data_IF_747005684707
#
_entry.id   IF_747005684707
#
_cell.length_a   1.000
_cell.length_b   1.000
_cell.length_c   1.000
_cell.angle_alpha   90.00
_cell.angle_beta   90.00
_cell.angle_gamma   90.00
#
_symmetry.space_group_name_H-M   'P 1'
#
loop_
_entity.id
_entity.type
_entity.pdbx_description
1 polymer ?
#
# COMPACT_ATOMS: atom_id res chain seq x y z
N UNK A 1 -5.16 27.41 6.07
CA UNK A 1 -5.11 26.34 6.38
C UNK A 1 -5.58 25.52 7.32
N UNK A 2 -7.26 24.70 7.36
CA UNK A 2 -8.02 24.44 8.46
C UNK A 2 -7.10 23.28 8.64
N UNK A 3 -7.48 22.87 9.69
CA UNK A 3 -6.66 21.46 10.25
C UNK A 3 -7.74 20.54 10.41
N UNK A 4 -9.09 21.30 10.83
CA UNK A 4 -10.24 20.45 10.82
C UNK A 4 -10.64 20.17 10.29
N UNK A 5 -10.31 20.16 8.97
CA UNK A 5 -10.59 19.32 7.29
C UNK A 5 -10.46 18.36 7.07
N UNK A 6 -9.18 17.59 7.69
CA UNK A 6 -8.22 16.78 7.80
C UNK A 6 -9.66 15.64 8.28
N UNK A 7 -9.62 14.32 7.58
CA UNK A 7 -10.46 13.22 7.79
C UNK A 7 -9.36 12.50 8.91
N UNK A 8 -9.88 11.71 9.74
CA UNK A 8 -9.49 10.68 10.92
C UNK A 8 -9.42 9.44 10.21
N UNK A 9 -8.37 9.24 10.47
CA UNK A 9 -7.94 7.17 9.89
C UNK A 9 -7.88 6.65 11.38
N UNK A 10 -8.18 5.49 11.55
CA UNK A 10 -7.65 4.73 12.35
C UNK A 10 -6.04 3.42 12.41
N UNK A 11 -6.19 2.93 13.07
CA UNK A 11 -4.33 2.54 13.09
C UNK A 11 -4.07 1.38 11.83
N UNK A 12 -5.45 0.91 11.08
CA UNK A 12 -5.42 -0.03 9.96
C UNK A 12 -7.13 0.50 9.30
N UNK A 13 -6.90 0.57 7.81
CA UNK A 13 -7.68 0.94 6.84
C UNK A 13 -7.62 0.18 5.66
N UNK A 14 -8.77 0.19 4.65
CA UNK A 14 -8.88 -0.38 3.35
C UNK A 14 -8.23 0.61 2.79
N UNK A 15 -7.68 0.31 1.60
CA UNK A 15 -6.79 1.29 0.83
C UNK A 15 -6.85 0.47 -0.61
N UNK A 16 -7.48 1.37 -1.62
CA UNK A 16 -7.62 1.13 -3.04
C UNK A 16 -6.30 1.75 -3.55
N UNK A 17 -6.08 0.62 -4.65
CA UNK A 17 -5.02 1.06 -5.29
C UNK A 17 -5.66 0.79 -7.34
N UNK A 18 -6.53 1.82 -7.40
CA UNK A 18 -7.48 1.38 -8.70
C UNK A 18 -6.54 0.91 -9.82
N UNK A 19 -5.26 1.88 -9.69
CA UNK A 19 -4.11 1.64 -11.48
C UNK A 19 -4.60 0.35 -11.52
N UNK A 20 -4.18 -0.77 -10.35
CA UNK A 20 -3.67 -2.39 -10.60
C UNK A 20 -5.15 -3.04 -10.02
N UNK A 21 -5.63 -2.79 -9.05
CA UNK A 21 -6.62 -3.68 -8.35
C UNK A 21 -7.93 -3.40 -8.34
N UNK A 22 -9.20 -4.12 -8.65
CA UNK A 22 -10.51 -3.37 -8.01
C UNK A 22 -11.07 -3.53 -6.28
N UNK A 23 -9.90 -4.58 -5.66
CA UNK A 23 -10.43 -4.82 -4.11
C UNK A 23 -9.46 -3.64 -3.58
N UNK A 24 -10.00 -3.44 -2.38
CA UNK A 24 -8.81 -2.66 -1.43
C UNK A 24 -8.14 -3.89 -1.00
N UNK A 25 -7.24 -2.98 -0.12
CA UNK A 25 -6.41 -3.74 0.26
C UNK A 25 -5.92 -2.97 1.38
N UNK A 26 -6.11 -4.33 2.91
CA UNK A 26 -5.98 -4.19 4.06
C UNK A 26 -4.54 -3.44 4.49
N UNK A 27 -4.51 -1.95 4.92
CA UNK A 27 -3.10 -1.95 5.57
C UNK A 27 -3.12 -1.49 6.72
N UNK A 28 -1.65 -1.28 7.08
CA UNK A 28 -1.39 -0.83 8.43
C UNK A 28 -0.96 0.42 8.29
N UNK A 29 -1.40 1.71 9.17
CA UNK A 29 -1.05 3.06 9.16
C UNK A 29 -0.27 3.27 10.09
N UNK A 30 1.58 3.63 9.86
CA UNK A 30 2.39 3.23 10.55
C UNK A 30 3.19 4.27 10.00
N UNK A 31 3.10 5.78 11.52
CA UNK A 31 3.92 6.54 11.20
C UNK A 31 4.81 7.04 11.41
N UNK A 32 5.51 5.47 12.00
CA UNK A 32 6.80 5.45 12.58
C UNK A 32 7.36 5.18 11.27
N UNK A 33 7.15 4.51 10.01
CA UNK A 33 7.66 4.07 9.05
C UNK A 33 7.41 5.58 7.98
N UNK A 34 8.92 6.06 7.24
CA UNK A 34 8.72 6.93 6.56
C UNK A 34 7.86 6.85 5.05
N UNK A 35 8.19 5.70 4.54
CA UNK A 35 7.26 5.42 2.76
C UNK A 35 6.57 4.48 2.89
N UNK A 36 5.90 3.90 2.59
CA UNK A 36 4.57 3.36 2.43
C UNK A 36 5.60 2.13 1.35
N UNK A 37 4.83 0.89 1.80
CA UNK A 37 5.34 -0.56 1.30
C UNK A 37 3.81 -1.38 0.76
N UNK A 38 4.95 -2.27 -0.30
CA UNK A 38 3.44 -3.11 -0.40
C UNK A 38 4.24 -4.40 -0.63
N UNK A 39 3.38 -5.51 0.01
CA UNK A 39 4.14 -7.04 -0.05
C UNK A 39 3.52 -7.10 -1.91
N UNK A 40 5.09 -7.75 -3.17
CA UNK A 40 4.97 -8.43 -4.10
C UNK A 40 5.96 -9.25 -4.11
N UNK A 41 5.61 -9.83 -5.33
CA UNK A 41 6.80 -11.01 -5.64
C UNK A 41 6.49 -11.24 -7.46
N UNK A 42 7.31 -11.98 -7.87
CA UNK A 42 7.94 -12.02 -9.11
C UNK A 42 8.39 -10.77 -9.79
N UNK A 43 9.13 -10.33 -9.27
CA UNK A 43 9.28 -8.95 -9.87
C UNK A 43 10.41 -8.64 -11.31
N UNK A 44 10.25 -8.33 -12.38
CA UNK A 44 10.73 -8.45 -13.13
C UNK A 44 11.13 -6.82 -14.19
N UNK A 45 12.33 -6.73 -14.20
CA UNK A 45 12.62 -5.32 -14.94
C UNK A 45 12.69 -5.66 -15.98
N UNK A 46 11.73 -4.45 -16.56
CA UNK A 46 11.75 -4.37 -18.18
C UNK A 46 12.35 -2.77 -18.95
N UNK A 47 12.31 -2.68 -20.25
CA UNK A 47 12.59 -1.34 -20.44
C UNK A 47 11.42 -1.29 -21.74
N UNK A 48 10.22 -0.09 -21.88
CA UNK A 48 9.24 0.12 -22.79
C UNK A 48 9.56 1.75 -23.24
N UNK A 49 9.96 1.88 -24.48
CA UNK A 49 10.37 2.66 -25.19
C UNK A 49 11.69 3.87 -24.34
N UNK A 50 12.63 3.00 -24.16
CA UNK A 50 13.93 3.79 -23.29
C UNK A 50 13.16 4.04 -21.43
N UNK A 51 12.32 3.90 -21.51
CA UNK A 51 11.99 4.35 -19.78
C UNK A 51 12.06 2.75 -18.90
N UNK A 52 12.62 3.11 -18.03
CA UNK A 52 12.53 1.86 -16.89
C UNK A 52 10.97 1.31 -16.29
N UNK A 53 10.95 0.13 -16.72
CA UNK A 53 9.82 -0.46 -16.12
C UNK A 53 9.75 -1.68 -15.04
N UNK A 54 8.91 -2.02 -14.29
CA UNK A 54 9.21 -3.29 -13.43
C UNK A 54 7.31 -3.64 -13.66
N UNK A 55 7.60 -4.94 -13.53
CA UNK A 55 6.53 -5.86 -13.87
C UNK A 55 6.76 -6.41 -12.56
N UNK A 56 5.21 -6.69 -11.21
CA UNK A 56 5.18 -7.49 -10.01
C UNK A 56 3.52 -7.57 -10.20
N UNK A 57 3.99 -8.77 -8.89
CA UNK A 57 2.40 -9.53 -8.86
C UNK A 57 2.11 -9.21 -7.44
N UNK A 58 0.63 -8.90 -6.97
CA UNK A 58 0.04 -8.39 -5.69
C UNK A 58 -0.73 -9.67 -5.46
N UNK A 59 -0.60 -10.24 -4.43
CA UNK A 59 -1.76 -10.64 -3.60
C UNK A 59 -2.68 -9.88 -3.08
N UNK A 60 -4.07 -9.26 -2.91
CA UNK A 60 -4.37 -8.26 -2.67
C UNK A 60 -5.40 -9.03 -1.36
N UNK A 61 -5.76 -9.95 -1.39
CA UNK A 61 -6.23 -10.66 -0.39
C UNK A 61 -5.32 -11.10 1.09
N UNK A 62 -5.48 -10.53 1.93
CA UNK A 62 -4.88 -11.26 2.95
C UNK A 62 -4.67 -12.86 3.43
N UNK A 63 -3.75 -13.36 3.84
CA UNK A 63 -3.16 -15.09 3.93
C UNK A 63 -3.74 -15.55 2.81
N UNK A 64 -4.40 -15.40 1.34
CA UNK A 64 -4.65 -15.95 0.69
C UNK A 64 -3.45 -16.00 -0.81
N UNK A 65 -3.07 -16.36 -1.59
CA UNK A 65 -2.03 -16.35 -2.45
C UNK A 65 -2.97 -16.59 -3.98
N UNK A 66 -4.17 -16.40 -3.66
CA UNK A 66 -5.54 -16.20 -5.29
C UNK A 66 -6.53 -15.35 -4.94
N UNK A 67 -6.99 -14.36 -5.87
CA UNK A 67 -6.00 -13.78 -6.51
C UNK A 67 -4.66 -13.34 -6.54
N UNK A 68 -4.04 -13.95 -7.61
CA UNK A 68 -2.47 -12.72 -8.03
C UNK A 68 -2.87 -12.16 -9.32
N UNK A 69 -2.58 -10.43 -8.76
CA UNK A 69 -2.51 -9.74 -9.91
C UNK A 69 -1.62 -9.08 -10.44
N UNK A 70 -1.25 -9.13 -11.88
CA UNK A 70 -0.38 -8.66 -12.88
C UNK A 70 -0.23 -7.30 -12.97
N UNK A 71 0.98 -6.77 -12.26
CA UNK A 71 0.59 -5.28 -12.29
C UNK A 71 2.37 -4.47 -13.13
N UNK A 72 2.09 -3.64 -13.54
CA UNK A 72 3.23 -2.81 -14.66
C UNK A 72 3.29 -1.42 -13.95
N UNK A 73 4.70 -1.00 -13.53
CA UNK A 73 4.87 0.21 -13.23
C UNK A 73 5.97 0.96 -13.76
N UNK A 74 5.96 2.34 -13.80
CA UNK A 74 7.30 3.15 -14.40
C UNK A 74 8.17 2.65 -13.08
N UNK A 75 9.28 2.64 -13.17
CA UNK A 75 10.22 2.41 -12.15
C UNK A 75 10.66 3.91 -11.48
N UNK A 76 9.95 4.57 -10.50
CA UNK A 76 10.30 5.64 -10.09
C UNK A 76 12.00 6.27 -9.55
N UNK A 77 12.24 5.19 -8.63
CA UNK A 77 13.06 5.06 -7.62
C UNK A 77 13.98 3.55 -6.92
N UNK A 78 14.94 3.79 -6.61
CA UNK A 78 15.82 2.63 -5.73
C UNK A 78 16.01 2.82 -4.83
N UNK A 79 15.89 2.69 -3.51
CA UNK A 79 16.45 3.00 -1.95
C UNK A 79 16.71 1.98 -1.44
N UNK A 80 17.94 1.74 -0.61
CA UNK A 80 18.18 1.10 0.21
C UNK A 80 17.07 1.24 1.47
N UNK A 81 16.87 0.01 2.06
CA UNK A 81 15.75 -0.01 3.19
C UNK A 81 16.14 -0.86 4.36
N UNK A 82 16.06 -0.33 5.61
CA UNK A 82 16.38 -1.40 6.28
C UNK A 82 15.57 -1.64 7.03
N UNK A 83 15.55 -3.13 7.48
CA UNK A 83 14.44 -4.36 7.52
C UNK A 83 14.80 -3.90 9.38
N UNK A 84 14.11 -4.45 9.96
CA UNK A 84 13.42 -4.38 11.52
C UNK A 84 14.75 -5.29 12.39
N UNK A 85 15.20 -6.34 11.73
CA UNK A 85 16.47 -7.19 11.94
C UNK A 85 17.82 -6.49 11.45
N UNK A 86 17.46 -5.12 10.81
CA UNK A 86 19.17 -4.08 10.32
C UNK A 86 19.63 -4.54 8.95
N UNK A 87 18.77 -5.84 8.22
CA UNK A 87 19.13 -6.05 7.25
C UNK A 87 18.71 -4.73 6.18
N UNK A 88 19.70 -4.65 5.12
CA UNK A 88 19.65 -3.58 3.83
C UNK A 88 19.54 -4.43 2.86
N UNK A 89 18.10 -4.03 2.34
CA UNK A 89 17.75 -4.63 0.89
C UNK A 89 17.60 -3.45 0.10
N UNK A 90 17.88 -3.26 -1.50
CA UNK A 90 17.64 -2.10 -2.47
C UNK A 90 16.08 -2.56 -2.91
N UNK A 91 15.43 -1.48 -2.71
CA UNK A 91 13.87 -1.83 -3.08
C UNK A 91 13.90 -0.93 -4.14
N UNK A 92 13.01 -1.26 -5.09
CA UNK A 92 12.34 -0.76 -6.08
C UNK A 92 10.90 0.63 -5.41
N UNK A 93 11.29 1.61 -6.10
CA UNK A 93 10.20 2.27 -5.78
C UNK A 93 9.04 2.51 -7.24
N UNK A 94 7.86 2.60 -6.38
CA UNK A 94 6.76 3.26 -7.68
C UNK A 94 5.50 4.24 -7.12
N UNK A 95 5.40 4.74 -8.20
CA UNK A 95 3.90 5.71 -7.56
C UNK A 95 2.84 5.06 -8.36
N UNK A 96 1.77 5.17 -6.94
CA UNK A 96 0.23 5.03 -7.62
C UNK A 96 -0.45 5.82 -7.22
N UNK A 97 -1.98 6.42 -7.34
CA UNK A 97 -2.95 6.70 -7.16
C UNK A 97 -3.61 5.76 -6.17
N UNK A 98 -3.45 6.02 -4.84
CA UNK A 98 -4.17 5.54 -3.32
C UNK A 98 -5.51 6.06 -3.12
N UNK A 99 -6.19 5.34 -3.03
CA UNK A 99 -7.75 5.95 -2.28
C UNK A 99 -7.85 5.60 -1.11
N UNK A 100 -8.78 6.24 0.12
CA UNK A 100 -9.19 5.82 1.18
C UNK A 100 -10.50 6.69 1.53
N UNK A 101 -11.38 6.15 1.72
CA UNK A 101 -12.74 7.00 1.59
C UNK A 101 -13.10 7.65 0.54
N UNK A 102 -13.78 8.94 0.69
CA UNK A 102 -13.56 10.00 -0.05
C UNK A 102 -12.08 10.20 -0.53
N UNK A 103 -10.90 10.32 -0.14
CA UNK A 103 -9.83 11.41 -0.60
C UNK A 103 -9.05 10.24 -1.61
N UNK A 104 -8.54 10.52 -2.66
CA UNK A 104 -7.52 10.02 -3.37
C UNK A 104 -6.45 10.97 -3.94
N UNK A 105 -5.21 10.67 -3.64
CA UNK A 105 -3.72 11.36 -3.64
C UNK A 105 -2.98 10.24 -4.30
N UNK A 106 -1.39 10.70 -4.92
CA UNK A 106 -0.67 10.03 -5.68
C UNK A 106 0.53 9.69 -4.53
N UNK A 107 0.67 8.40 -4.10
CA UNK A 107 1.86 8.13 -3.24
C UNK A 107 2.63 7.29 -4.24
N UNK A 108 4.39 6.77 -3.23
CA UNK A 108 5.25 6.37 -3.16
C UNK A 108 4.57 4.99 -2.64
N UNK A 109 5.28 4.02 -3.27
CA UNK A 109 5.52 2.71 -2.55
C UNK A 109 6.44 1.95 -3.22
N UNK A 110 7.48 0.97 -1.76
CA UNK A 110 8.76 0.41 -1.90
C UNK A 110 7.79 -1.06 -2.22
N UNK A 111 8.61 -1.80 -3.22
CA UNK A 111 8.15 -3.10 -3.57
C UNK A 111 8.53 -4.04 -2.76
N UNK A 112 7.87 -4.78 -1.97
CA UNK A 112 8.56 -5.61 -0.91
C UNK A 112 7.86 -7.20 -0.66
N UNK A 113 9.10 -7.96 -0.65
CA UNK A 113 9.25 -8.92 -0.26
C UNK A 113 8.12 -9.89 0.71
N UNK A 114 8.00 -9.12 1.36
CA UNK A 114 7.60 -9.79 3.20
C UNK A 114 6.52 -8.79 3.49
N UNK A 115 5.15 -9.92 3.90
CA UNK A 115 4.14 -8.66 4.72
C UNK A 115 4.59 -8.04 5.88
N UNK A 116 4.10 -6.74 6.00
CA UNK A 116 4.61 -6.35 7.38
C UNK A 116 3.60 -6.61 8.65
N UNK A 117 3.71 -7.83 9.63
CA UNK A 117 2.85 -7.71 10.72
C UNK A 117 1.76 -8.34 10.04
N UNK A 118 1.79 -8.88 9.27
CA UNK A 118 0.28 -10.42 8.58
C UNK A 118 -0.46 -8.53 7.50
N UNK A 119 0.06 -7.24 7.47
CA UNK A 119 -0.74 -6.84 6.25
C UNK A 119 -0.16 -6.68 5.13
N UNK A 120 -0.62 -6.61 4.28
CA UNK A 120 -0.06 -6.80 2.63
C UNK A 120 0.26 -5.30 2.20
N UNK A 121 0.14 -4.27 3.02
CA UNK A 121 0.61 -2.82 2.31
C UNK A 121 0.68 -2.38 4.12
N UNK A 122 1.92 -1.27 3.62
CA UNK A 122 1.94 -0.25 4.93
C UNK A 122 2.16 1.17 4.68
N UNK A 123 0.92 1.70 5.18
CA UNK A 123 1.00 3.29 4.71
C UNK A 123 2.00 4.36 5.63
N UNK A 124 2.67 4.79 5.17
CA UNK A 124 4.05 5.63 5.97
C UNK A 124 3.44 6.89 5.94
N UNK A 125 4.90 7.53 6.95
CA UNK A 125 4.53 9.08 7.10
C UNK A 125 4.83 9.74 5.95
N UNK A 126 5.01 9.41 4.97
CA UNK A 126 4.83 10.51 3.86
C UNK A 126 3.83 10.49 2.85
N UNK A 127 3.32 9.46 3.18
CA UNK A 127 1.79 8.91 2.53
C UNK A 127 0.40 10.01 3.57
N UNK A 128 0.31 9.92 5.11
CA UNK A 128 -0.61 10.31 5.31
C UNK A 128 -0.13 11.74 6.08
N UNK A 129 1.20 12.52 6.00
CA UNK A 129 1.43 13.80 6.88
C UNK A 129 0.35 14.41 6.55
N UNK A 130 -0.10 15.56 6.86
CA UNK A 130 -0.85 16.89 6.24
C UNK A 130 -2.30 16.00 5.24
N UNK A 131 -2.27 15.06 5.25
CA UNK A 131 -3.81 14.62 4.77
C UNK A 131 -4.67 13.76 5.85
N UNK A 132 -4.46 13.29 6.69
CA UNK A 132 -5.31 12.43 8.03
C UNK A 132 -4.54 12.78 9.23
N UNK A 133 -5.54 12.62 10.11
CA UNK A 133 -5.18 12.21 11.61
C UNK A 133 -5.45 11.22 11.38
N UNK A 134 -4.67 10.47 12.49
CA UNK A 134 -4.59 9.55 13.07
C UNK A 134 -5.26 9.16 14.46
N UNK A 135 -6.35 8.05 14.53
CA UNK A 135 -6.33 7.62 15.92
C UNK A 135 -6.32 6.13 16.27
N UNK A 136 -5.12 6.35 16.80
CA UNK A 136 -4.64 4.88 17.00
C UNK A 136 -5.74 3.33 17.91
N UNK A 137 -6.64 4.56 18.45
CA UNK A 137 -7.51 3.40 18.95
C UNK A 137 -8.86 3.00 17.98
N UNK A 138 -8.44 3.17 17.05
CA UNK A 138 -9.36 3.10 15.90
C UNK A 138 -9.15 2.32 15.02
N UNK A 139 -9.61 1.21 14.56
CA UNK A 139 -9.93 0.49 13.05
C UNK A 139 -10.48 0.78 12.40
N UNK A 140 -10.42 0.65 10.89
CA UNK A 140 -11.55 1.44 9.60
C UNK A 140 -12.13 2.29 9.95
N UNK A 141 -11.78 3.15 10.76
CA UNK A 141 -12.24 4.77 10.80
C UNK A 141 -12.99 4.88 9.80
N UNK A 142 -12.33 5.43 8.47
CA UNK A 142 -12.58 5.79 7.78
C UNK A 142 -12.77 5.35 6.26
N UNK A 143 -12.44 3.84 6.29
CA UNK A 143 -13.07 3.06 5.61
C UNK A 143 -14.33 2.11 6.33
N UNK A 144 -14.45 1.98 7.46
CA UNK A 144 -15.83 1.94 8.15
C UNK A 144 -15.71 0.56 8.71
N UNK A 145 -15.91 -0.37 7.50
CA UNK A 145 -15.99 -1.98 7.54
C UNK A 145 -15.75 -2.29 6.08
N UNK A 146 -15.65 -3.98 6.32
CA UNK A 146 -14.72 -4.66 4.88
C UNK A 146 -15.51 -3.80 4.22
N UNK A 147 -15.03 -3.90 2.74
CA UNK A 147 -16.24 -4.03 1.47
C UNK A 147 -16.48 -5.16 1.41
N UNK A 148 -17.62 -4.88 0.45
CA UNK A 148 -18.58 -6.53 0.10
C UNK A 148 -17.48 -7.32 -0.52
N UNK A 149 -16.99 -6.80 -1.53
CA UNK A 149 -16.55 -7.73 -2.51
C UNK A 149 -14.82 -8.53 -1.60
N UNK A 150 -14.58 -7.72 -0.33
CA UNK A 150 -13.40 -8.78 -0.09
C UNK A 150 -14.18 -9.89 0.51
N UNK A 151 -15.20 -9.08 1.67
CA UNK A 151 -15.55 -10.37 2.57
C UNK A 151 -16.34 -11.60 1.81
N UNK A 152 -17.03 -11.23 0.84
CA UNK A 152 -17.19 -12.69 -0.30
C UNK A 152 -16.27 -13.10 -0.98
N UNK A 153 -14.92 -12.96 -0.67
CA UNK A 153 -13.88 -13.85 -0.81
C UNK A 153 -12.97 -14.32 0.74
N UNK A 154 -13.42 -13.94 2.08
CA UNK A 154 -12.47 -14.17 2.94
C UNK A 154 -13.47 -15.08 3.85
N UNK A 155 -14.71 -15.39 3.53
CA UNK A 155 -15.66 -15.85 4.13
C UNK A 155 -15.63 -17.59 3.16
N UNK A 156 -14.75 -17.76 2.52
CA UNK A 156 -15.19 -19.07 1.85
C UNK A 156 -13.76 -20.01 2.52
#
# INVERSE_FOLDING_TARGET
MQDAERPVIGWREWVGLPAWLELPVKAKIDSGARTSSIHSFGTRRFTDAGSPMVEFLLHPLQRRSTPAITCIAPIKDERWVRSSNGERALRIVVETEARLGDVAWPIELTLATRDVMGFRMLLGREAVRGRFLIDPARSFRHSRRIPKAVKAFEVR
#
